data_IF_259975628231
#
_entry.id   IF_259975628231
#
_cell.length_a   1.000
_cell.length_b   1.000
_cell.length_c   1.000
_cell.angle_alpha   90.00
_cell.angle_beta   90.00
_cell.angle_gamma   90.00
#
_symmetry.space_group_name_H-M   'P 1'
#
loop_
_entity.id
_entity.type
_entity.pdbx_description
1 polymer ?
#
# COMPACT_ATOMS: atom_id res chain seq x y z
N UNK A 1 20.21 -13.12 -16.93
CA UNK A 1 19.06 -12.64 -16.66
C UNK A 1 18.76 -11.95 -16.05
N UNK A 2 17.76 -10.84 -16.40
CA UNK A 2 17.22 -9.71 -15.46
C UNK A 2 16.52 -10.26 -14.25
N UNK A 3 17.01 -9.66 -12.82
CA UNK A 3 16.06 -10.09 -11.99
C UNK A 3 14.59 -9.60 -12.10
N UNK A 4 13.34 -10.14 -11.97
CA UNK A 4 11.94 -9.53 -12.39
C UNK A 4 11.58 -8.20 -11.16
N UNK A 5 11.11 -7.54 -11.25
CA UNK A 5 10.76 -6.18 -11.06
C UNK A 5 9.86 -6.43 -9.65
N UNK A 6 10.35 -5.62 -8.52
CA UNK A 6 9.18 -5.67 -7.32
C UNK A 6 8.34 -4.73 -6.85
N UNK A 7 7.22 -4.99 -6.57
CA UNK A 7 6.75 -3.90 -5.92
C UNK A 7 6.24 -4.00 -4.47
N UNK A 8 6.07 -3.16 -3.37
CA UNK A 8 5.70 -3.54 -2.37
C UNK A 8 4.55 -2.35 -2.04
N UNK A 9 3.63 -3.38 -1.36
CA UNK A 9 2.29 -2.84 -1.24
C UNK A 9 2.64 -2.45 0.56
N UNK A 10 2.68 -0.97 0.70
CA UNK A 10 2.90 -0.31 1.95
C UNK A 10 1.41 0.24 2.47
N UNK A 11 0.60 -1.11 2.39
CA UNK A 11 -1.01 -0.70 3.26
C UNK A 11 -0.87 -0.29 4.68
N UNK A 12 -1.70 0.02 5.19
CA UNK A 12 -2.01 0.27 6.36
C UNK A 12 -2.75 -0.59 7.90
N UNK A 13 -2.62 -1.81 6.51
CA UNK A 13 -3.04 -2.96 7.95
C UNK A 13 -1.60 -3.66 7.94
N UNK A 14 0.11 -3.50 6.71
CA UNK A 14 0.78 -4.10 7.04
C UNK A 14 1.51 -4.00 5.81
N UNK A 15 2.45 -4.48 5.45
CA UNK A 15 3.52 -4.18 4.31
C UNK A 15 3.47 -5.64 3.51
N UNK A 16 3.33 -5.64 2.18
CA UNK A 16 3.75 -7.04 1.31
C UNK A 16 4.55 -6.40 0.26
N UNK A 17 5.15 -7.92 -0.18
CA UNK A 17 6.19 -7.84 -1.41
C UNK A 17 5.77 -8.63 -2.49
N UNK A 18 5.93 -8.05 -3.40
CA UNK A 18 5.22 -8.88 -4.96
C UNK A 18 6.50 -9.12 -6.17
N UNK A 19 6.40 -9.86 -6.65
CA UNK A 19 7.35 -10.43 -7.62
C UNK A 19 6.46 -10.13 -8.54
N UNK A 20 6.93 -9.36 -9.87
CA UNK A 20 6.10 -9.01 -10.90
C UNK A 20 6.61 -10.44 -11.96
N UNK A 21 5.88 -11.30 -12.50
CA UNK A 21 6.05 -12.71 -13.24
C UNK A 21 5.30 -12.31 -14.94
N UNK A 22 5.98 -12.59 -15.70
CA UNK A 22 5.30 -12.71 -17.18
C UNK A 22 3.63 -12.73 -17.46
N UNK A 23 3.06 -13.89 -16.60
CA UNK A 23 1.56 -14.16 -16.71
C UNK A 23 0.85 -13.79 -14.99
N UNK A 24 1.86 -13.05 -14.21
CA UNK A 24 0.68 -12.83 -12.83
C UNK A 24 2.00 -11.85 -11.87
N UNK A 25 1.69 -12.37 -10.81
CA UNK A 25 2.51 -11.90 -9.63
C UNK A 25 2.56 -13.00 -8.34
N UNK A 26 3.68 -12.53 -7.93
CA UNK A 26 4.04 -13.85 -7.26
C UNK A 26 4.52 -13.23 -5.29
N UNK A 27 3.68 -14.04 -3.89
CA UNK A 27 3.69 -13.03 -3.19
C UNK A 27 4.88 -13.35 -2.50
N UNK A 28 6.26 -12.80 -2.06
CA UNK A 28 7.08 -12.99 -1.76
C UNK A 28 6.99 -12.90 0.31
N UNK A 29 7.57 -13.72 0.90
CA UNK A 29 8.16 -13.31 2.44
C UNK A 29 9.09 -12.02 2.60
N UNK A 30 8.56 -11.68 3.50
CA UNK A 30 9.31 -10.20 4.56
C UNK A 30 10.76 -11.01 4.66
N UNK A 31 11.71 -10.37 4.06
CA UNK A 31 13.30 -10.94 4.44
C UNK A 31 14.09 -11.36 6.12
N UNK A 32 12.84 -10.27 6.91
CA UNK A 32 13.60 -10.11 8.53
C UNK A 32 12.25 -10.54 9.29
N UNK A 33 11.60 -11.39 9.09
CA UNK A 33 10.89 -12.62 9.58
C UNK A 33 9.50 -12.58 9.26
N UNK A 34 8.43 -13.39 10.24
CA UNK A 34 7.51 -13.58 9.58
C UNK A 34 6.18 -12.44 9.39
N UNK A 35 6.46 -11.49 9.85
CA UNK A 35 5.62 -10.22 9.98
C UNK A 35 6.28 -8.63 9.16
N UNK A 36 6.05 -8.47 8.48
CA UNK A 36 6.46 -7.24 7.59
C UNK A 36 6.03 -6.36 8.61
N UNK A 37 6.44 -5.17 8.66
CA UNK A 37 6.18 -3.85 9.58
C UNK A 37 5.17 -3.15 8.81
N UNK A 38 4.01 -2.21 9.70
CA UNK A 38 3.43 -1.26 8.52
C UNK A 38 4.34 0.16 8.80
N UNK A 39 4.32 0.29 7.58
CA UNK A 39 5.16 1.30 7.26
C UNK A 39 4.92 2.62 7.88
N UNK A 40 3.30 2.88 7.58
CA UNK A 40 3.16 3.96 8.98
C UNK A 40 3.95 4.29 10.15
N UNK A 41 3.70 3.05 10.83
CA UNK A 41 4.35 2.94 12.57
C UNK A 41 5.84 3.41 12.91
N UNK A 42 6.52 3.01 11.64
CA UNK A 42 8.25 3.07 11.76
C UNK A 42 8.68 4.42 11.43
N UNK A 43 7.43 4.74 10.24
CA UNK A 43 8.20 6.27 9.66
C UNK A 43 8.79 7.29 10.69
N UNK A 44 8.67 7.52 11.45
CA UNK A 44 8.93 8.78 12.36
C UNK A 44 10.35 8.44 12.65
N UNK A 45 10.29 6.79 12.99
CA UNK A 45 11.84 6.27 13.75
C UNK A 45 12.67 6.40 12.96
N UNK A 46 14.20 6.76 13.14
CA UNK A 46 14.96 6.37 12.33
C UNK A 46 15.80 4.86 11.99
N UNK A 47 15.60 4.46 13.30
CA UNK A 47 15.68 2.94 13.76
C UNK A 47 14.95 2.18 12.86
N UNK A 48 13.74 2.43 12.79
CA UNK A 48 12.62 1.87 11.72
C UNK A 48 12.64 2.17 10.22
N UNK A 49 13.17 3.30 9.79
CA UNK A 49 13.14 3.30 8.54
C UNK A 49 14.86 2.82 8.42
N UNK A 50 16.00 2.81 8.82
CA UNK A 50 16.98 2.36 8.20
C UNK A 50 16.62 0.56 8.64
N UNK A 51 16.16 -0.05 9.41
CA UNK A 51 15.65 -1.32 9.39
C UNK A 51 15.11 -1.98 8.51
N UNK A 52 13.88 -0.94 7.72
CA UNK A 52 13.27 -0.80 6.78
C UNK A 52 13.87 -0.97 5.09
N UNK A 53 15.07 -0.10 5.34
CA UNK A 53 15.65 0.20 4.28
C UNK A 53 16.71 -0.99 4.32
N UNK A 54 17.01 -1.48 5.27
CA UNK A 54 17.58 -3.01 5.17
C UNK A 54 17.19 -4.26 4.49
N UNK A 55 16.05 -4.43 5.32
CA UNK A 55 15.04 -5.24 4.57
C UNK A 55 15.02 -5.69 3.24
N UNK A 56 14.36 -4.09 2.43
CA UNK A 56 14.07 -3.94 1.04
C UNK A 56 15.82 -4.39 0.29
N UNK A 57 16.92 -4.28 0.67
CA UNK A 57 18.34 -4.36 0.07
C UNK A 57 18.10 -6.08 0.43
N UNK A 58 17.63 -6.66 1.09
CA UNK A 58 17.95 -8.18 0.93
C UNK A 58 16.94 -8.60 0.06
N UNK A 59 15.92 -7.96 -0.16
CA UNK A 59 15.34 -8.46 -1.63
C UNK A 59 15.96 -9.31 -3.37
N UNK A 60 15.75 -9.92 -3.58
CA UNK A 60 16.02 -10.35 -4.85
C UNK A 60 15.76 -9.96 -6.01
N UNK A 61 15.90 -7.97 -6.41
CA UNK A 61 15.83 -7.49 -6.93
C UNK A 61 16.46 -6.34 -6.77
N UNK A 62 16.61 -5.34 -8.32
CA UNK A 62 17.46 -4.45 -8.26
C UNK A 62 16.58 -3.51 -8.63
N UNK A 63 15.29 -3.57 -9.22
CA UNK A 63 13.95 -3.19 -9.98
C UNK A 63 13.08 -3.21 -8.75
N UNK A 64 12.57 -2.22 -7.87
CA UNK A 64 11.68 -2.11 -6.70
C UNK A 64 11.00 -0.57 -6.56
N UNK A 65 9.91 -1.24 -6.43
CA UNK A 65 8.62 0.26 -6.51
C UNK A 65 8.12 -0.30 -5.23
N UNK A 66 8.54 1.21 -4.20
CA UNK A 66 7.28 1.24 -2.89
C UNK A 66 6.54 2.00 -3.12
N UNK A 67 5.07 1.41 -2.94
CA UNK A 67 3.94 1.97 -2.79
C UNK A 67 3.65 2.37 -1.59
N UNK A 68 3.50 3.12 -0.94
CA UNK A 68 2.66 3.57 -0.03
C UNK A 68 1.36 4.67 0.30
N UNK A 69 0.27 3.94 1.15
CA UNK A 69 -0.73 4.29 0.26
C UNK A 69 -1.47 5.28 1.92
N UNK A 70 -2.91 4.83 2.22
CA UNK A 70 -3.84 5.42 2.77
C UNK A 70 -3.34 5.33 4.46
N UNK A 71 -2.26 4.46 4.77
CA UNK A 71 -1.47 4.54 6.28
C UNK A 71 -0.76 5.09 6.15
N UNK A 72 0.12 5.66 5.37
CA UNK A 72 1.29 7.23 5.55
C UNK A 72 0.66 7.99 5.36
N UNK A 73 -0.48 8.30 4.17
CA UNK A 73 -1.40 9.40 3.68
C UNK A 73 -1.74 10.47 5.49
N UNK A 74 -2.26 8.96 6.40
CA UNK A 74 -2.99 9.56 7.57
C UNK A 74 -2.21 9.88 8.80
N UNK A 75 -1.23 9.34 8.55
CA UNK A 75 0.32 9.26 9.52
C UNK A 75 0.62 10.62 9.19
N UNK A 76 0.58 11.70 7.77
CA UNK A 76 0.89 12.75 7.84
C UNK A 76 0.16 13.50 8.11
N UNK A 77 -0.86 13.20 8.15
CA UNK A 77 -2.41 14.23 8.19
C UNK A 77 -2.72 14.48 9.43
N UNK A 78 -2.03 13.46 10.15
CA UNK A 78 -2.40 13.55 12.01
C UNK A 78 -1.01 14.02 12.68
N UNK A 79 -0.39 14.28 11.83
CA UNK A 79 1.44 14.69 12.26
C UNK A 79 2.08 13.91 12.89
N UNK A 80 1.65 12.28 12.92
CA UNK A 80 2.37 11.00 13.59
C UNK A 80 3.97 11.15 12.56
N UNK A 81 3.67 11.72 11.39
CA UNK A 81 4.91 11.54 10.43
C UNK A 81 5.20 12.71 10.06
N UNK A 82 6.02 13.24 9.55
CA UNK A 82 6.72 14.45 8.55
C UNK A 82 6.92 14.16 7.09
N UNK A 83 6.96 14.94 5.81
CA UNK A 83 7.24 15.09 4.78
C UNK A 83 8.86 14.66 4.90
N UNK A 84 9.78 15.42 5.83
CA UNK A 84 10.62 15.11 6.37
C UNK A 84 11.70 13.09 6.54
N UNK A 85 10.48 12.91 7.19
CA UNK A 85 10.33 10.90 7.25
C UNK A 85 10.58 10.36 6.30
N UNK A 86 9.62 10.78 5.02
CA UNK A 86 9.58 10.29 3.95
C UNK A 86 11.10 10.10 2.88
N UNK A 87 11.25 11.30 2.89
CA UNK A 87 12.83 11.97 2.35
C UNK A 87 13.95 10.84 2.88
N UNK A 88 13.97 11.06 4.08
CA UNK A 88 14.92 10.47 4.99
C UNK A 88 14.79 8.86 4.84
N UNK A 89 13.75 8.10 4.66
CA UNK A 89 13.59 6.66 3.87
C UNK A 89 13.97 6.55 2.66
N UNK A 90 13.53 7.66 1.84
CA UNK A 90 13.89 7.40 0.31
C UNK A 90 15.29 7.63 0.64
N UNK A 91 15.87 8.59 1.01
CA UNK A 91 17.93 7.98 1.12
C UNK A 91 18.23 7.06 1.60
N UNK A 92 17.75 6.27 2.11
CA UNK A 92 17.88 5.21 2.81
C UNK A 92 17.59 3.85 1.91
N UNK A 93 16.81 3.72 1.46
CA UNK A 93 16.72 2.35 0.10
C UNK A 93 17.93 2.59 -0.84
N UNK A 94 17.69 1.16 -1.22
CA UNK A 94 19.22 1.13 -1.88
C UNK A 94 18.62 1.63 -3.67
N UNK A 95 19.78 2.14 -4.33
CA UNK A 95 19.69 2.83 -5.19
C UNK A 95 19.08 2.49 -6.26
N UNK A 96 18.12 1.08 -6.36
CA UNK A 96 17.19 0.34 -7.41
C UNK A 96 16.00 0.66 -6.65
N UNK A 97 15.29 1.04 -5.83
CA UNK A 97 14.65 1.33 -5.33
C UNK A 97 13.60 2.64 -5.16
N UNK A 98 12.64 2.64 -5.84
CA UNK A 98 11.58 3.66 -5.65
C UNK A 98 10.42 3.91 -4.55
N UNK A 99 10.23 4.76 -3.69
CA UNK A 99 9.67 5.21 -3.09
C UNK A 99 7.89 6.30 -3.65
N UNK A 100 7.12 5.86 -3.85
CA UNK A 100 6.20 6.62 -3.89
C UNK A 100 4.96 6.97 -2.84
N UNK A 101 4.58 8.27 -2.14
CA UNK A 101 3.35 8.31 -1.66
C UNK A 101 2.07 8.48 -2.93
N UNK A 102 1.43 7.32 -3.03
CA UNK A 102 0.26 7.41 -3.97
C UNK A 102 -0.87 8.07 -3.35
N UNK A 103 -1.82 8.63 -4.40
CA UNK A 103 -2.72 9.53 -4.18
C UNK A 103 -3.98 8.50 -4.30
N UNK A 104 -5.36 8.52 -3.00
CA UNK A 104 -6.47 7.79 -3.26
C UNK A 104 -6.61 7.25 -4.57
N UNK A 105 -6.44 8.04 -5.68
CA UNK A 105 -7.01 7.46 -7.08
C UNK A 105 -5.71 7.26 -7.73
N UNK A 106 -4.64 7.05 -7.39
CA UNK A 106 -3.31 6.36 -8.14
C UNK A 106 -3.56 4.85 -7.50
N UNK A 107 -3.94 4.72 -6.05
CA UNK A 107 -3.93 3.33 -5.47
C UNK A 107 -5.52 2.91 -6.25
N UNK A 108 -6.55 3.49 -6.40
CA UNK A 108 -7.73 2.95 -6.99
C UNK A 108 -7.20 2.43 -8.43
N UNK A 109 -6.28 3.31 -9.22
CA UNK A 109 -6.33 2.96 -10.60
C UNK A 109 -5.62 1.58 -10.61
N UNK A 110 -4.63 1.49 -9.84
CA UNK A 110 -3.31 0.05 -9.72
C UNK A 110 -4.25 -1.01 -9.31
N UNK A 111 -5.65 -0.99 -8.36
CA UNK A 111 -5.75 -1.47 -7.68
C UNK A 111 -7.22 -2.73 -8.80
N UNK A 112 -7.84 -1.81 -9.29
CA UNK A 112 -8.31 -1.75 -10.95
C UNK A 112 -7.54 -2.17 -11.79
N UNK A 113 -6.78 -1.78 -12.02
CA UNK A 113 -5.92 -2.57 -13.42
C UNK A 113 -5.62 -4.14 -13.14
N UNK A 114 -5.06 -4.15 -11.94
CA UNK A 114 -4.34 -5.36 -10.94
C UNK A 114 -6.44 -6.19 -11.14
N UNK A 115 -6.97 -6.24 -10.21
CA UNK A 115 -8.42 -7.21 -11.27
C UNK A 115 -8.61 -7.06 -12.64
N UNK A 116 -8.47 -6.14 -13.28
CA UNK A 116 -8.58 -6.21 -14.86
C UNK A 116 -7.78 -7.41 -15.37
N UNK A 117 -6.58 -7.29 -15.31
CA UNK A 117 -5.64 -8.26 -15.56
C UNK A 117 -5.46 -9.44 -15.40
N UNK A 118 -5.98 -10.00 -13.84
CA UNK A 118 -6.44 -11.25 -13.67
C UNK A 118 -7.95 -11.67 -14.48
N UNK A 119 -8.64 -10.72 -14.71
CA UNK A 119 -9.86 -11.33 -15.28
C UNK A 119 -10.09 -10.66 -16.67
N UNK A 120 -9.03 -10.64 -17.51
CA UNK A 120 -9.32 -10.34 -18.56
C UNK A 120 -10.40 -10.57 -19.98
N UNK A 121 -11.31 -9.69 -20.09
CA UNK A 121 -12.74 -9.29 -20.87
C UNK A 121 -13.34 -9.37 -19.99
N UNK A 122 -13.45 -9.33 -18.48
CA UNK A 122 -14.96 -8.83 -17.88
C UNK A 122 -14.80 -7.06 -17.56
N UNK A 123 -16.12 -6.94 -17.89
CA UNK A 123 -16.34 -5.19 -17.51
C UNK A 123 -16.17 -5.77 -15.61
N UNK A 124 -14.88 -5.86 -14.86
CA UNK A 124 -15.28 -5.84 -13.27
C UNK A 124 -15.25 -4.61 -13.22
N UNK A 125 -16.13 -4.10 -12.33
CA UNK A 125 -16.17 -2.77 -10.97
C UNK A 125 -15.53 -3.44 -10.05
N UNK A 126 -14.64 -2.86 -8.91
CA UNK A 126 -13.79 -3.24 -7.98
C UNK A 126 -14.44 -2.31 -6.53
N UNK A 127 -14.57 -2.96 -5.71
CA UNK A 127 -14.82 -2.64 -4.47
C UNK A 127 -13.21 -2.81 -3.44
N UNK A 128 -12.19 -2.18 -3.42
CA UNK A 128 -10.99 -2.47 -2.13
C UNK A 128 -10.99 -1.57 -1.11
N UNK A 129 -11.60 -2.48 0.33
CA UNK A 129 -11.62 -2.46 1.75
C UNK A 129 -9.73 -2.15 2.25
N UNK A 130 -9.37 -1.31 2.37
CA UNK A 130 -8.56 -0.78 2.85
C UNK A 130 -8.93 -0.54 4.97
N UNK A 131 -7.69 0.00 5.42
CA UNK A 131 -7.89 0.13 6.94
C UNK A 131 -7.89 1.32 7.39
N UNK A 132 -7.74 2.38 6.15
CA UNK A 132 -7.63 3.85 6.27
C UNK A 132 -8.94 4.62 5.19
N UNK A 133 -8.66 3.90 4.32
CA UNK A 133 -9.50 4.27 3.00
C UNK A 133 -10.11 3.16 2.14
N UNK A 134 -11.40 3.51 1.27
CA UNK A 134 -12.17 2.09 0.57
C UNK A 134 -11.91 3.35 -0.68
N UNK A 135 -11.95 2.27 -2.12
CA UNK A 135 -11.62 2.72 -3.42
C UNK A 135 -12.43 1.79 -3.99
N UNK A 136 -13.72 2.59 -4.90
CA UNK A 136 -14.53 2.07 -5.84
C UNK A 136 -14.01 2.41 -7.61
N UNK A 137 -13.98 1.26 -7.98
CA UNK A 137 -13.92 1.62 -9.92
C UNK A 137 -14.85 0.93 -10.47
N UNK A 138 -14.75 1.51 -11.74
CA UNK A 138 -15.74 1.26 -12.53
C UNK A 138 -15.22 2.17 -13.72
N UNK A 139 -15.76 1.15 -15.09
CA UNK A 139 -15.39 1.81 -16.39
C UNK A 139 -15.34 3.41 -16.66
N UNK A 140 -14.13 4.02 -16.51
CA UNK A 140 -13.84 5.16 -16.41
C UNK A 140 -14.18 6.17 -15.09
N UNK A 141 -14.32 5.23 -14.13
CA UNK A 141 -14.68 6.15 -12.87
C UNK A 141 -14.16 5.34 -11.78
N UNK A 142 -13.35 6.57 -10.63
CA UNK A 142 -12.62 5.88 -9.23
C UNK A 142 -12.98 6.95 -8.38
N UNK A 143 -13.04 6.15 -7.49
CA UNK A 143 -13.76 7.67 -6.48
C UNK A 143 -12.67 6.66 -5.36
N UNK A 144 -12.87 7.38 -4.29
CA UNK A 144 -11.83 7.28 -3.29
C UNK A 144 -12.75 7.86 -1.63
N UNK A 145 -13.02 7.01 -0.67
CA UNK A 145 -13.79 6.87 -0.01
C UNK A 145 -13.18 7.43 1.03
N UNK A 146 -12.84 8.45 2.07
CA UNK A 146 -12.12 8.25 3.53
C UNK A 146 -12.78 7.33 4.39
N UNK A 147 -13.02 6.16 4.35
CA UNK A 147 -14.05 5.16 5.28
C UNK A 147 -13.18 4.32 5.35
N UNK A 148 -12.92 4.48 6.97
CA UNK A 148 -12.16 3.85 7.53
C UNK A 148 -12.84 2.62 8.12
N UNK A 149 -12.62 1.11 7.67
CA UNK A 149 -13.62 0.29 8.52
C UNK A 149 -14.07 0.44 10.31
N UNK A 150 -13.01 1.31 11.20
CA UNK A 150 -13.33 1.85 12.27
C UNK A 150 -14.25 2.89 12.29
N UNK A 151 -14.00 3.97 11.45
CA UNK A 151 -15.56 4.97 11.34
C UNK A 151 -16.50 4.20 10.61
N UNK A 152 -16.77 3.62 9.87
CA UNK A 152 -17.85 2.95 9.01
C UNK A 152 -18.90 1.97 10.41
N UNK A 153 -17.66 1.27 11.34
CA UNK A 153 -18.50 0.56 12.42
C UNK A 153 -19.49 1.54 13.02
N UNK A 154 -18.85 2.54 13.47
CA UNK A 154 -19.59 3.33 14.29
C UNK A 154 -20.37 4.01 13.96
N UNK A 155 -20.82 4.73 12.30
CA UNK A 155 -21.73 5.29 12.28
C UNK A 155 -22.93 4.23 11.94
N UNK A 156 -22.50 3.35 11.70
CA UNK A 156 -23.16 1.75 11.27
C UNK A 156 -23.95 1.75 12.67
N UNK A 157 -23.30 1.72 13.55
CA UNK A 157 -23.76 1.05 15.06
C UNK A 157 -24.40 2.85 15.50
N UNK A 158 -24.63 3.78 15.05
CA UNK A 158 -25.02 5.33 15.04
C UNK A 158 -26.71 5.38 14.51
N UNK A 159 -26.31 4.33 13.54
CA UNK A 159 -27.49 4.13 12.67
C UNK A 159 -28.77 3.56 13.00
N UNK A 160 -29.94 4.46 13.11
CA UNK A 160 -31.07 4.00 13.18
C UNK A 160 -32.10 2.56 12.91
N UNK A 161 -31.41 2.03 11.39
CA UNK A 161 -31.61 0.80 11.36
C UNK A 161 -31.25 -0.43 11.52
N UNK A 162 -31.05 -0.15 13.20
CA UNK A 162 -30.27 -1.48 13.44
C UNK A 162 -30.44 -1.72 15.00
N UNK A 163 -31.70 -0.84 15.59
CA UNK A 163 -32.46 -0.98 16.64
C UNK A 163 -33.84 -1.56 16.21
N UNK A 164 -33.62 -2.58 15.95
CA UNK A 164 -35.08 -3.60 15.56
C UNK A 164 -34.52 -5.32 16.18
#
# INVERSE_FOLDING_TARGET
MLMPPLAIDCGSGGTRVFRLLDAGVERLPWPDGEKAPVLSHILASADGRAAFAAAVSKLPSDDIFVGATAGVRHALDSGAASPADIEALRTLLPAGASLELLSPLDEARFELAALRRQRPGCSAAMLSMGGKSMQLGSEGRLVSLPFAMHLGHDLLKASPIHRA
#
